data_IF_163607109271
#
_entry.id   IF_163607109271
#
_cell.length_a   1.000
_cell.length_b   1.000
_cell.length_c   1.000
_cell.angle_alpha   90.00
_cell.angle_beta   90.00
_cell.angle_gamma   90.00
#
_symmetry.space_group_name_H-M   'P 1'
#
loop_
_entity.id
_entity.type
_entity.pdbx_description
1 polymer ?
#
# COMPACT_ATOMS: atom_id res chain seq x y z
N UNK A 1 20.57 62.31 -39.58
CA UNK A 1 19.75 62.67 -38.05
C UNK A 1 18.47 61.47 -37.96
N UNK A 2 17.52 61.34 -39.17
CA UNK A 2 16.56 60.77 -38.39
C UNK A 2 16.94 59.29 -39.22
N UNK A 3 17.83 58.43 -39.76
CA UNK A 3 17.91 57.45 -40.18
C UNK A 3 19.10 56.54 -39.16
N UNK A 4 19.85 57.17 -38.27
CA UNK A 4 20.39 56.77 -37.27
C UNK A 4 19.14 56.39 -35.84
N UNK A 5 18.14 57.38 -35.88
CA UNK A 5 16.94 57.45 -35.22
C UNK A 5 16.78 56.28 -35.44
N UNK A 6 15.84 55.89 -36.48
CA UNK A 6 15.95 54.57 -37.17
C UNK A 6 16.48 53.06 -36.99
N UNK A 7 17.67 53.70 -36.84
CA UNK A 7 18.52 52.42 -36.53
C UNK A 7 18.44 51.61 -35.52
N UNK A 8 18.80 52.69 -34.13
CA UNK A 8 18.37 52.50 -33.13
C UNK A 8 16.96 51.86 -32.17
N UNK A 9 16.52 52.52 -32.81
CA UNK A 9 14.64 52.05 -32.63
C UNK A 9 14.32 50.62 -33.39
N UNK A 10 15.30 50.24 -34.24
CA UNK A 10 15.24 48.71 -34.39
C UNK A 10 15.77 48.14 -34.13
N UNK A 11 17.43 48.29 -33.28
CA UNK A 11 18.06 47.52 -32.76
C UNK A 11 17.11 47.40 -31.39
N UNK A 12 16.71 48.58 -30.86
CA UNK A 12 16.09 48.46 -29.53
C UNK A 12 14.98 47.14 -29.31
N UNK A 13 14.31 47.49 -30.75
CA UNK A 13 12.89 45.91 -31.09
C UNK A 13 13.61 44.92 -30.61
N UNK A 14 14.85 44.36 -31.75
CA UNK A 14 15.39 43.20 -31.95
C UNK A 14 15.87 42.70 -30.68
N UNK A 15 16.53 43.95 -29.66
CA UNK A 15 17.04 43.40 -28.40
C UNK A 15 15.74 42.94 -27.30
N UNK A 16 14.37 43.83 -27.36
CA UNK A 16 13.66 43.57 -26.77
C UNK A 16 13.10 41.87 -27.19
N UNK A 17 12.92 41.31 -28.36
CA UNK A 17 12.29 40.72 -28.97
C UNK A 17 12.86 39.44 -28.51
N UNK A 18 14.64 39.20 -28.41
CA UNK A 18 15.73 38.38 -27.75
C UNK A 18 15.47 38.24 -26.11
N UNK A 19 15.15 39.20 -25.69
CA UNK A 19 14.91 39.25 -24.21
C UNK A 19 13.97 38.56 -23.55
N UNK A 20 12.79 38.56 -24.41
CA UNK A 20 11.69 38.52 -23.96
C UNK A 20 11.47 36.82 -24.77
N UNK A 21 12.51 35.98 -25.83
CA UNK A 21 12.56 34.73 -26.04
C UNK A 21 13.28 33.98 -25.65
N UNK A 22 14.47 35.24 -24.58
CA UNK A 22 15.05 33.96 -23.68
C UNK A 22 14.39 33.94 -22.24
N UNK A 23 13.50 34.61 -22.00
CA UNK A 23 12.57 34.72 -21.01
C UNK A 23 11.64 33.69 -20.80
N UNK A 24 10.88 33.73 -22.18
CA UNK A 24 10.40 32.28 -22.25
C UNK A 24 11.14 31.32 -22.60
N UNK A 25 12.15 31.27 -22.74
CA UNK A 25 12.69 29.41 -22.62
C UNK A 25 13.21 29.53 -21.58
N UNK A 26 13.59 30.54 -20.40
CA UNK A 26 14.15 30.00 -19.33
C UNK A 26 12.95 29.98 -18.61
N UNK A 27 11.66 30.11 -18.72
CA UNK A 27 10.36 29.61 -17.90
C UNK A 27 10.33 28.03 -18.28
N UNK A 28 10.52 27.84 -19.64
CA UNK A 28 9.82 26.48 -19.87
C UNK A 28 10.91 25.38 -19.81
N UNK A 29 11.84 25.65 -19.40
CA UNK A 29 13.21 25.18 -18.91
C UNK A 29 13.08 24.88 -17.39
N UNK A 30 12.40 26.03 -16.73
CA UNK A 30 12.61 25.49 -15.13
C UNK A 30 11.28 25.07 -14.75
N UNK A 31 10.07 24.94 -15.71
CA UNK A 31 9.31 24.03 -15.59
C UNK A 31 9.45 22.66 -16.06
N UNK A 32 10.19 22.14 -16.79
CA UNK A 32 10.44 21.42 -17.39
C UNK A 32 11.22 20.41 -16.68
N UNK A 33 12.31 21.14 -15.59
CA UNK A 33 13.09 20.74 -14.35
C UNK A 33 11.94 20.06 -13.48
N UNK A 34 11.21 21.15 -13.09
CA UNK A 34 10.16 20.11 -12.35
C UNK A 34 9.21 19.27 -12.63
N UNK A 35 8.66 18.99 -13.56
CA UNK A 35 8.19 18.15 -14.06
C UNK A 35 9.17 16.79 -14.25
N UNK A 36 10.36 16.95 -14.12
CA UNK A 36 11.45 15.55 -14.35
C UNK A 36 11.53 15.85 -12.86
N UNK A 37 11.52 16.36 -11.75
CA UNK A 37 12.00 15.95 -10.46
C UNK A 37 10.72 15.32 -10.21
N UNK A 38 9.57 15.71 -10.02
CA UNK A 38 8.03 15.03 -10.37
C UNK A 38 7.94 13.35 -10.31
N UNK A 39 8.52 13.19 -11.88
CA UNK A 39 8.25 12.26 -12.42
C UNK A 39 9.72 10.72 -12.37
N UNK A 40 10.66 11.71 -11.40
CA UNK A 40 11.97 10.77 -10.80
C UNK A 40 11.37 10.51 -9.33
N UNK A 41 10.89 11.44 -8.68
CA UNK A 41 10.10 10.72 -7.21
C UNK A 41 8.69 9.35 -7.65
N UNK A 42 8.43 9.75 -8.77
CA UNK A 42 7.05 8.72 -8.89
C UNK A 42 7.74 7.59 -9.02
N UNK A 43 8.88 7.33 -10.29
CA UNK A 43 9.61 6.27 -10.80
C UNK A 43 10.59 5.51 -9.45
N UNK A 44 10.61 6.22 -8.54
CA UNK A 44 11.36 5.82 -6.78
C UNK A 44 9.89 5.28 -6.41
N UNK A 45 9.16 5.89 -6.55
CA UNK A 45 7.98 5.42 -5.59
C UNK A 45 6.90 3.96 -6.15
N UNK A 46 6.97 4.41 -7.07
CA UNK A 46 6.58 2.47 -8.10
C UNK A 46 7.80 1.71 -7.98
N UNK A 47 9.45 1.57 -7.99
CA UNK A 47 9.88 0.73 -7.74
C UNK A 47 9.79 0.53 -6.89
N UNK A 48 9.59 1.40 -5.46
CA UNK A 48 9.75 0.69 -4.25
C UNK A 48 8.26 -0.29 -4.11
N UNK A 49 7.40 0.23 -4.70
CA UNK A 49 5.94 -0.63 -4.67
C UNK A 49 6.25 -2.13 -5.42
N UNK A 50 6.94 -1.70 -6.73
CA UNK A 50 7.62 -3.28 -7.19
C UNK A 50 8.42 -4.28 -6.80
N UNK A 51 9.46 -2.93 -6.00
CA UNK A 51 10.05 -4.18 -4.92
C UNK A 51 9.24 -4.97 -3.49
N UNK A 52 8.39 -4.39 -3.36
CA UNK A 52 7.72 -4.48 -2.25
C UNK A 52 6.85 -5.96 -2.34
N UNK A 53 6.15 -5.85 -3.80
CA UNK A 53 5.57 -6.92 -4.35
C UNK A 53 6.38 -8.15 -4.77
N UNK A 54 7.72 -7.65 -4.80
CA UNK A 54 8.71 -9.05 -5.70
C UNK A 54 8.90 -9.67 -4.56
N UNK A 55 9.57 -9.17 -3.12
CA UNK A 55 9.42 -9.23 -2.02
C UNK A 55 8.12 -10.55 -1.51
N UNK A 56 6.89 -10.13 -1.82
CA UNK A 56 6.40 -11.45 -1.21
C UNK A 56 6.22 -12.13 -2.11
N UNK A 57 6.42 -11.93 -3.50
CA UNK A 57 6.43 -13.05 -4.97
C UNK A 57 6.91 -14.16 -4.74
N UNK A 58 8.88 -14.05 -4.27
CA UNK A 58 10.03 -14.13 -4.78
C UNK A 58 10.07 -15.41 -3.59
N UNK A 59 9.66 -16.42 -4.03
CA UNK A 59 9.71 -18.01 -3.51
C UNK A 59 11.41 -17.95 -2.68
N UNK A 60 12.52 -17.82 -3.03
CA UNK A 60 13.66 -17.86 -3.03
C UNK A 60 14.33 -17.25 -1.83
N UNK A 61 13.53 -16.09 -1.67
CA UNK A 61 13.82 -15.12 0.02
C UNK A 61 13.34 -14.92 0.57
N UNK A 62 11.97 -15.70 1.04
CA UNK A 62 11.29 -16.23 2.41
C UNK A 62 11.82 -17.31 2.98
N UNK A 63 12.89 -17.26 3.70
CA UNK A 63 12.74 -18.53 4.68
C UNK A 63 11.61 -19.40 4.58
N UNK A 64 11.03 -20.31 4.52
CA UNK A 64 9.84 -20.63 4.45
C UNK A 64 8.71 -20.06 3.60
N UNK A 65 8.53 -19.65 2.56
CA UNK A 65 7.23 -19.27 2.17
C UNK A 65 6.03 -19.80 2.77
N UNK A 66 5.46 -18.71 3.65
CA UNK A 66 3.95 -19.29 3.94
C UNK A 66 3.17 -19.63 2.74
N UNK A 67 2.87 -20.82 2.50
CA UNK A 67 1.84 -21.26 1.71
C UNK A 67 0.82 -20.84 2.11
N UNK A 68 0.04 -19.74 1.09
CA UNK A 68 -0.88 -18.81 1.72
C UNK A 68 -2.46 -20.04 1.27
N UNK A 69 -2.24 -21.34 0.65
CA UNK A 69 -3.17 -22.02 0.78
C UNK A 69 -2.87 -23.01 1.38
N UNK A 70 -1.84 -23.30 2.31
CA UNK A 70 -1.71 -24.17 3.37
C UNK A 70 -2.50 -23.14 4.48
N UNK A 71 -1.65 -21.58 4.81
CA UNK A 71 -2.34 -21.07 5.65
C UNK A 71 -4.14 -20.97 5.86
N UNK A 72 -4.61 -20.15 4.59
CA UNK A 72 -6.05 -20.44 4.07
C UNK A 72 -6.78 -21.72 5.07
N UNK A 73 -6.22 -22.97 4.13
CA UNK A 73 -6.83 -24.17 5.15
C UNK A 73 -6.60 -24.39 6.79
N UNK A 74 -6.04 -23.59 7.04
CA UNK A 74 -5.43 -23.89 8.56
C UNK A 74 -6.69 -23.11 9.29
N UNK A 75 -6.69 -21.47 8.72
CA UNK A 75 -7.53 -20.47 9.24
C UNK A 75 -9.23 -20.92 9.39
N UNK A 76 -9.63 -21.67 7.90
CA UNK A 76 -10.76 -22.63 7.60
C UNK A 76 -11.43 -23.25 8.27
N UNK A 77 -9.68 -24.50 8.31
CA UNK A 77 -10.58 -25.70 9.48
C UNK A 77 -10.47 -24.55 11.10
N UNK A 78 -9.54 -23.75 11.55
CA UNK A 78 -9.83 -23.17 12.91
C UNK A 78 -11.21 -22.66 13.23
N UNK A 79 -12.39 -22.02 12.03
CA UNK A 79 -13.35 -21.33 12.09
C UNK A 79 -14.42 -22.18 12.10
N UNK A 80 -13.86 -23.67 11.79
CA UNK A 80 -15.00 -24.31 11.55
C UNK A 80 -14.69 -25.53 12.25
N UNK A 81 -13.90 -25.92 12.98
CA UNK A 81 -13.86 -26.61 14.11
C UNK A 81 -14.05 -26.29 15.36
N UNK A 82 -15.40 -27.23 15.92
CA UNK A 82 -15.69 -26.75 17.28
C UNK A 82 -15.34 -27.49 18.42
N UNK A 83 -14.06 -28.61 18.05
CA UNK A 83 -12.93 -29.09 18.80
C UNK A 83 -12.23 -28.44 19.39
N UNK A 84 -12.00 -28.25 21.04
CA UNK A 84 -10.97 -26.67 21.50
C UNK A 84 -9.54 -27.31 21.07
N UNK A 85 -9.55 -28.92 21.28
CA UNK A 85 -7.51 -29.00 21.01
C UNK A 85 -7.31 -28.87 19.95
N UNK A 86 -7.92 -29.25 18.59
CA UNK A 86 -7.69 -28.66 17.15
C UNK A 86 -7.57 -27.46 17.24
N UNK A 87 -8.87 -26.70 17.74
CA UNK A 87 -8.77 -25.08 17.27
C UNK A 87 -6.87 -24.56 18.70
N UNK A 88 -6.76 -25.30 19.57
CA UNK A 88 -5.76 -24.73 19.87
C UNK A 88 -4.00 -24.87 19.58
N UNK A 89 -4.37 -26.80 18.64
CA UNK A 89 -2.79 -26.65 17.92
C UNK A 89 -3.43 -26.26 16.22
N UNK A 90 -4.27 -25.52 15.68
CA UNK A 90 -4.52 -24.73 14.47
C UNK A 90 -4.07 -23.29 14.51
N UNK A 91 -4.37 -22.88 15.92
CA UNK A 91 -3.94 -21.13 15.99
C UNK A 91 -2.58 -21.39 16.61
N UNK A 92 -1.90 -22.49 17.26
CA UNK A 92 -0.30 -22.70 17.37
C UNK A 92 -0.10 -22.53 15.89
N UNK A 93 -0.23 -22.91 14.90
CA UNK A 93 0.14 -23.13 13.50
C UNK A 93 0.10 -21.49 12.59
N UNK A 94 -1.49 -20.96 13.01
CA UNK A 94 -1.74 -19.91 12.27
C UNK A 94 -0.89 -18.26 13.06
N UNK A 95 -0.21 -18.76 14.67
CA UNK A 95 0.34 -17.90 15.29
C UNK A 95 1.75 -18.26 14.56
N UNK A 96 2.58 -19.19 14.27
CA UNK A 96 3.54 -19.24 14.20
C UNK A 96 4.25 -19.08 12.28
N UNK A 97 2.69 -19.23 11.83
CA UNK A 97 2.97 -18.91 10.60
C UNK A 97 3.07 -16.71 10.64
N UNK A 98 1.81 -16.71 10.72
CA UNK A 98 1.76 -14.86 11.28
C UNK A 98 2.50 -14.25 12.03
N UNK A 99 3.30 -14.63 12.68
CA UNK A 99 4.13 -14.23 14.06
C UNK A 99 3.61 -13.55 14.69
N UNK A 100 2.40 -13.96 15.51
CA UNK A 100 1.67 -13.50 16.41
C UNK A 100 2.80 -13.39 17.28
N UNK A 101 2.67 -12.27 18.62
CA UNK A 101 3.29 -11.85 19.64
C UNK A 101 2.55 -12.47 21.01
N UNK A 102 3.25 -13.00 21.81
CA UNK A 102 2.58 -13.56 23.01
C UNK A 102 1.08 -13.16 23.33
N UNK A 103 1.26 -12.04 23.51
CA UNK A 103 0.00 -11.29 23.91
C UNK A 103 -1.11 -10.86 22.87
N UNK A 104 -1.44 -11.28 21.55
CA UNK A 104 -2.45 -11.77 20.85
C UNK A 104 -2.85 -12.92 20.96
N UNK A 105 -1.70 -13.98 20.94
CA UNK A 105 -2.06 -15.54 21.58
C UNK A 105 -2.76 -15.82 22.71
N UNK A 106 -2.37 -15.10 24.04
CA UNK A 106 -2.72 -15.20 25.08
C UNK A 106 -4.26 -14.52 25.03
N UNK A 107 -4.69 -13.33 23.90
CA UNK A 107 -5.50 -12.58 23.95
C UNK A 107 -6.76 -13.97 23.48
N UNK A 108 -6.16 -14.17 22.36
CA UNK A 108 -7.41 -15.34 21.85
C UNK A 108 -7.90 -16.39 22.92
N UNK A 109 -6.94 -16.97 22.98
CA UNK A 109 -6.65 -18.20 24.16
C UNK A 109 -8.68 -17.54 25.23
N UNK A 110 -7.88 -16.39 26.08
CA UNK A 110 -9.34 -15.74 26.86
C UNK A 110 -10.63 -15.62 26.35
N UNK A 111 -10.60 -14.80 24.91
CA UNK A 111 -11.83 -14.91 24.31
C UNK A 111 -12.29 -16.28 24.26
N UNK A 112 -11.30 -17.02 23.90
CA UNK A 112 -12.28 -18.76 23.55
C UNK A 112 -12.42 -19.20 24.91
N UNK A 113 -11.92 -18.64 26.02
CA UNK A 113 -12.46 -19.20 27.54
C UNK A 113 -13.72 -18.64 27.54
N UNK A 114 -13.95 -17.21 27.65
CA UNK A 114 -14.92 -16.45 27.88
C UNK A 114 -16.45 -17.38 27.26
N UNK A 115 -15.98 -17.96 25.61
CA UNK A 115 -17.10 -18.41 24.84
C UNK A 115 -17.32 -19.89 25.63
N UNK A 116 -16.79 -20.72 26.43
CA UNK A 116 -16.98 -21.42 26.94
C UNK A 116 -17.80 -21.60 28.22
N UNK A 117 -17.64 -20.41 28.61
CA UNK A 117 -18.46 -19.90 29.69
C UNK A 117 -20.24 -18.93 29.40
N UNK A 118 -19.80 -18.35 28.20
CA UNK A 118 -21.39 -17.80 27.79
C UNK A 118 -22.36 -19.41 26.54
N UNK A 119 -22.41 -19.87 27.02
CA UNK A 119 -22.89 -21.16 26.01
C UNK A 119 -24.42 -20.44 25.20
N UNK A 120 -24.77 -19.52 25.47
CA UNK A 120 -26.22 -18.83 25.19
C UNK A 120 -26.45 -18.19 24.42
N UNK A 121 -25.08 -16.95 23.70
CA UNK A 121 -24.94 -15.49 23.90
C UNK A 121 -25.13 -15.41 22.12
N UNK A 122 -24.81 -16.20 20.99
CA UNK A 122 -24.07 -15.49 19.74
C UNK A 122 -24.81 -16.14 18.53
N UNK A 123 -25.24 -16.96 19.04
CA UNK A 123 -26.06 -17.92 17.73
C UNK A 123 -27.69 -17.45 17.51
N UNK A 124 -28.31 -16.19 18.36
CA UNK A 124 -29.35 -15.99 18.38
C UNK A 124 -29.32 -14.56 17.49
N UNK A 125 -28.53 -14.10 17.27
CA UNK A 125 -28.48 -12.35 16.68
C UNK A 125 -28.57 -12.51 14.55
N UNK A 126 -27.72 -13.30 14.39
CA UNK A 126 -27.25 -13.37 13.10
C UNK A 126 -28.61 -14.56 11.85
N UNK A 127 -29.41 -14.87 12.71
CA UNK A 127 -30.51 -16.04 11.83
C UNK A 127 -31.78 -14.74 11.67
N UNK A 128 -31.63 -13.67 12.51
CA UNK A 128 -32.70 -13.03 12.56
C UNK A 128 -32.96 -11.74 11.21
N UNK A 129 -31.89 -11.66 10.60
CA UNK A 129 -31.86 -10.93 9.47
C UNK A 129 -31.81 -11.38 8.10
N UNK A 130 -31.97 -12.54 8.11
CA UNK A 130 -31.98 -13.35 6.64
C UNK A 130 -33.09 -13.98 6.27
N UNK A 131 -34.21 -14.07 7.56
CA UNK A 131 -35.95 -14.23 6.70
C UNK A 131 -36.86 -13.45 7.65
N UNK A 132 -36.96 -12.03 7.03
CA UNK A 132 -37.64 -11.36 7.73
C UNK A 132 -39.01 -11.74 6.23
N UNK A 133 -39.99 -12.76 6.18
CA UNK A 133 -41.18 -12.86 6.34
C UNK A 133 -41.83 -14.16 7.14
#
# INVERSE_FOLDING_TARGET
>A
DQLAARGRGAAAAVLAECQAQLAAAQGEREAAHTRIAELINKIKELEQQIQRGKDFADPDNQPGGVNAEYLKNCVLRYMGTIDLSEKERLLGVISALLHFSPEEVHNIRRKQQEEKGGVLGWASSSVKNFYGL
#
